data_IF_148509527643
#
_entry.id   IF_148509527643
#
_cell.length_a   1.000
_cell.length_b   1.000
_cell.length_c   1.000
_cell.angle_alpha   90.00
_cell.angle_beta   90.00
_cell.angle_gamma   90.00
#
_symmetry.space_group_name_H-M   'P 1'
#
loop_
_entity.id
_entity.type
_entity.pdbx_description
1 polymer ?
#
# COMPACT_ATOMS: atom_id res chain seq x y z
N UNK A 1 21.33 0.71 5.68
CA UNK A 1 20.51 -0.08 5.02
C UNK A 1 20.95 -1.07 4.27
N UNK A 2 20.37 -2.26 4.11
CA UNK A 2 21.03 -3.59 3.03
C UNK A 2 21.49 -2.53 1.74
N UNK A 3 22.75 -3.41 1.27
CA UNK A 3 23.19 -3.03 0.20
C UNK A 3 22.77 -4.12 -0.70
N UNK A 4 21.70 -3.92 -1.75
CA UNK A 4 20.81 -3.91 -3.02
C UNK A 4 21.14 -3.43 -4.04
N UNK A 5 21.85 -4.10 -5.07
CA UNK A 5 22.19 -3.54 -6.68
C UNK A 5 20.92 -3.38 -7.21
N UNK A 6 20.40 -2.70 -7.35
CA UNK A 6 18.81 -2.49 -7.94
C UNK A 6 19.09 -1.57 -9.45
N UNK A 7 18.66 -1.97 -10.30
CA UNK A 7 18.10 -1.58 -11.74
C UNK A 7 17.09 -0.66 -11.53
N UNK A 8 17.15 0.74 -11.46
CA UNK A 8 16.05 1.33 -11.32
C UNK A 8 15.61 1.48 -13.37
N UNK A 9 14.42 1.59 -13.23
CA UNK A 9 13.89 1.28 -14.43
C UNK A 9 13.98 2.85 -15.14
N UNK A 10 15.17 2.67 -16.34
CA UNK A 10 15.42 3.87 -17.28
C UNK A 10 17.11 4.39 -16.48
N UNK A 11 17.50 3.95 -15.71
CA UNK A 11 18.75 4.17 -15.08
C UNK A 11 19.45 3.14 -14.55
N UNK A 12 20.81 3.30 -15.57
CA UNK A 12 21.98 1.93 -14.68
C UNK A 12 22.39 2.48 -13.68
N UNK A 13 22.07 2.50 -12.11
CA UNK A 13 23.00 3.12 -10.93
C UNK A 13 22.17 2.61 -9.88
N UNK A 14 23.16 2.57 -8.92
CA UNK A 14 22.38 2.25 -7.21
C UNK A 14 21.62 3.55 -6.76
N UNK A 15 20.22 2.96 -6.23
CA UNK A 15 19.41 4.36 -5.61
C UNK A 15 20.43 4.74 -3.78
N UNK A 16 20.41 5.74 -3.90
CA UNK A 16 21.04 6.26 -3.10
C UNK A 16 19.75 6.18 -1.59
N UNK A 17 19.91 6.36 -0.20
CA UNK A 17 19.27 6.21 0.70
C UNK A 17 19.07 7.47 0.58
N UNK A 18 19.04 8.67 0.06
CA UNK A 18 17.55 9.67 -0.21
C UNK A 18 17.05 9.87 -0.86
N UNK A 19 16.86 8.60 -2.79
CA UNK A 19 16.02 8.24 -3.01
C UNK A 19 15.09 7.76 -2.47
N UNK A 20 15.59 6.56 -1.83
CA UNK A 20 14.32 5.78 -1.30
C UNK A 20 13.55 6.46 -0.09
N UNK A 21 14.44 7.69 0.76
CA UNK A 21 13.79 8.83 1.67
C UNK A 21 12.50 9.30 0.50
N UNK A 22 12.81 9.96 -0.22
CA UNK A 22 12.27 10.70 -1.51
C UNK A 22 10.74 9.48 -2.21
N UNK A 23 11.21 8.64 -2.56
CA UNK A 23 10.14 7.66 -3.04
C UNK A 23 9.28 7.21 -2.09
N UNK A 24 9.94 7.11 -0.64
CA UNK A 24 8.77 6.65 0.83
C UNK A 24 7.91 7.88 1.24
N UNK A 25 8.26 8.80 0.76
CA UNK A 25 7.86 10.33 0.63
C UNK A 25 6.41 10.28 -0.44
N UNK A 26 7.10 10.08 -1.76
CA UNK A 26 5.94 9.99 -2.66
C UNK A 26 4.63 8.87 -2.60
N UNK A 27 5.60 7.96 -2.01
CA UNK A 27 4.20 6.77 -1.35
C UNK A 27 3.12 7.02 -0.44
N UNK A 28 4.07 8.27 0.34
CA UNK A 28 3.31 8.44 1.74
C UNK A 28 2.31 9.35 1.23
N UNK A 29 2.40 10.15 0.28
CA UNK A 29 1.34 10.66 -0.21
C UNK A 29 -0.24 9.51 -0.95
N UNK A 30 -0.61 8.84 -0.86
CA UNK A 30 -0.95 8.28 -1.33
C UNK A 30 -1.78 6.75 -0.25
N UNK A 31 -1.19 7.13 0.99
CA UNK A 31 -1.21 6.07 1.97
C UNK A 31 -1.70 6.53 3.59
N UNK A 32 -2.14 5.62 3.53
CA UNK A 32 -3.28 5.52 5.37
C UNK A 32 -3.33 4.64 6.19
N UNK A 33 -3.38 4.48 7.33
CA UNK A 33 -3.22 3.60 7.84
C UNK A 33 -4.60 3.90 8.33
N UNK A 34 -5.57 2.56 8.80
CA UNK A 34 -7.13 2.48 9.11
C UNK A 34 -6.96 2.16 10.61
N UNK A 35 -7.76 2.24 11.22
CA UNK A 35 -8.07 2.48 12.94
C UNK A 35 -9.82 2.15 12.89
N UNK A 36 -10.09 1.25 14.19
CA UNK A 36 -11.53 1.51 14.41
C UNK A 36 -11.24 1.29 16.14
N UNK A 37 -12.21 2.52 16.61
CA UNK A 37 -11.73 2.72 18.20
C UNK A 37 -10.39 2.98 18.29
N UNK A 38 -9.61 2.58 19.36
CA UNK A 38 -8.24 2.78 19.77
C UNK A 38 -7.29 1.55 19.06
N UNK A 39 -7.54 0.60 18.05
CA UNK A 39 -6.88 -0.22 17.54
C UNK A 39 -6.44 0.15 15.58
N UNK A 40 -5.10 0.13 15.51
CA UNK A 40 -4.80 0.35 14.43
C UNK A 40 -5.11 -1.20 13.56
N UNK A 41 -6.30 -1.15 12.16
CA UNK A 41 -6.86 -2.30 11.72
C UNK A 41 -5.94 -2.82 10.27
N UNK A 42 -5.04 -2.11 9.90
CA UNK A 42 -4.13 -2.22 8.89
C UNK A 42 -4.17 -1.08 8.13
N UNK A 43 -3.37 -1.18 6.77
CA UNK A 43 -3.04 -0.07 5.80
C UNK A 43 -4.11 -0.38 4.51
N UNK A 44 -4.01 1.23 3.84
CA UNK A 44 -4.52 0.95 2.10
C UNK A 44 -3.90 2.28 1.60
N UNK A 45 -4.01 2.24 0.70
CA UNK A 45 -3.79 2.96 -0.61
C UNK A 45 -5.07 4.15 -1.20
N UNK A 46 -4.87 5.12 -1.12
CA UNK A 46 -5.93 6.13 -1.85
C UNK A 46 -5.75 5.73 -3.19
N UNK A 47 -6.80 5.17 -4.36
CA UNK A 47 -6.30 5.35 -5.30
C UNK A 47 -7.89 6.15 -6.25
N UNK A 48 -7.42 6.46 -7.26
CA UNK A 48 -8.89 6.65 -8.22
C UNK A 48 -8.69 5.98 -9.45
N UNK A 49 -9.72 5.56 -10.15
CA UNK A 49 -10.61 4.80 -11.51
C UNK A 49 -11.51 6.12 -12.31
N UNK A 50 -10.90 6.76 -12.73
CA UNK A 50 -11.28 8.15 -13.42
C UNK A 50 -11.98 8.92 -12.47
N UNK A 51 -12.97 9.51 -12.37
CA UNK A 51 -13.91 10.33 -10.72
C UNK A 51 -14.42 9.35 -9.85
N UNK A 52 -14.04 7.99 -9.88
CA UNK A 52 -14.53 7.32 -8.62
C UNK A 52 -13.28 7.08 -7.99
N UNK A 53 -13.39 7.56 -6.21
CA UNK A 53 -11.88 7.60 -5.12
C UNK A 53 -12.71 6.65 -4.37
N UNK A 54 -11.52 6.10 -3.85
CA UNK A 54 -11.39 4.84 -2.64
C UNK A 54 -10.56 4.68 -1.98
N UNK A 55 -10.49 3.72 -1.35
CA UNK A 55 -9.40 2.85 -0.90
C UNK A 55 -8.98 1.54 -1.21
N UNK A 56 -7.78 1.12 -1.60
CA UNK A 56 -7.09 -0.01 -1.93
C UNK A 56 -6.76 -1.09 -0.49
N UNK A 57 -7.07 -1.66 -0.17
CA UNK A 57 -6.43 -2.86 0.69
C UNK A 57 -6.54 -4.22 0.46
N UNK A 58 -6.40 -5.03 2.00
CA UNK A 58 -6.78 -6.28 1.85
C UNK A 58 -8.36 -6.65 2.09
N UNK A 59 -9.04 -7.57 1.84
CA UNK A 59 -10.26 -7.62 2.35
C UNK A 59 -10.42 -8.10 3.75
N UNK A 60 -9.61 -8.58 4.23
CA UNK A 60 -9.45 -8.74 5.48
C UNK A 60 -9.05 -7.89 6.27
N UNK A 61 -8.95 -6.71 6.09
CA UNK A 61 -8.85 -5.18 6.75
C UNK A 61 -10.26 -5.16 7.10
N UNK A 62 -10.65 -5.05 5.88
CA UNK A 62 -11.76 -4.04 5.65
C UNK A 62 -12.47 -5.03 6.62
N UNK A 63 -12.65 -6.05 7.02
CA UNK A 63 -13.49 -7.68 7.47
C UNK A 63 -13.17 -6.70 9.43
N UNK A 64 -11.74 -6.60 9.86
CA UNK A 64 -11.29 -5.72 10.74
C UNK A 64 -11.78 -4.73 11.03
N UNK A 65 -11.80 -3.43 10.05
CA UNK A 65 -12.38 -2.13 10.83
C UNK A 65 -14.03 -2.71 10.97
N UNK A 66 -14.65 -3.36 10.08
CA UNK A 66 -16.10 -3.80 10.28
C UNK A 66 -16.54 -4.51 11.31
N UNK A 67 -15.56 -5.07 12.07
CA UNK A 67 -15.58 -6.24 13.49
C UNK A 67 -15.25 -5.27 14.73
N UNK A 68 -15.12 -3.74 14.50
CA UNK A 68 -14.17 -3.32 15.10
C UNK A 68 -14.97 -2.68 16.54
N UNK A 69 -14.92 -1.80 17.63
CA UNK A 69 -15.31 -1.26 18.70
C UNK A 69 -16.61 -0.28 18.27
N UNK A 70 -15.77 0.80 17.18
CA UNK A 70 -16.96 1.90 16.71
C UNK A 70 -17.65 1.08 15.71
N UNK A 71 -18.75 1.57 15.74
CA UNK A 71 -20.15 0.72 14.42
C UNK A 71 -20.78 1.83 13.83
N UNK A 72 -20.06 2.95 13.49
CA UNK A 72 -20.65 3.93 12.61
C UNK A 72 -19.52 4.28 11.95
N UNK A 73 -18.31 4.60 12.36
CA UNK A 73 -16.96 4.65 11.48
C UNK A 73 -15.91 4.29 11.67
N UNK A 74 -14.92 4.81 11.10
CA UNK A 74 -13.43 4.54 11.23
C UNK A 74 -12.57 5.65 10.80
N UNK A 75 -11.48 5.01 11.52
CA UNK A 75 -10.42 6.48 11.35
C UNK A 75 -9.26 6.12 10.52
N UNK A 76 -8.93 7.34 9.61
CA UNK A 76 -7.65 7.34 8.74
C UNK A 76 -6.65 8.50 9.22
N UNK A 77 -5.34 7.75 9.11
CA UNK A 77 -4.42 9.05 9.27
C UNK A 77 -3.65 9.09 8.31
N UNK A 78 -3.98 10.96 8.33
CA UNK A 78 -3.58 11.56 7.07
C UNK A 78 -2.38 12.35 6.88
N UNK A 79 -1.71 12.66 8.61
CA UNK A 79 -0.31 13.70 8.56
C UNK A 79 0.03 13.06 9.59
N UNK A 80 1.16 13.51 10.30
CA UNK A 80 1.84 13.49 11.30
C UNK A 80 1.36 13.98 12.33
N UNK A 81 0.35 15.08 12.20
CA UNK A 81 -0.26 15.99 13.31
C UNK A 81 -0.81 15.22 14.30
N UNK A 82 -1.49 15.88 15.51
CA UNK A 82 -2.62 15.17 16.11
C UNK A 82 -3.87 15.45 15.53
N UNK A 83 -5.05 14.49 15.16
CA UNK A 83 -5.50 14.52 14.52
C UNK A 83 -6.68 13.05 14.83
N UNK A 84 -8.22 13.46 14.50
CA UNK A 84 -9.29 12.23 14.48
C UNK A 84 -9.83 12.58 13.33
N UNK A 85 -9.43 11.82 12.23
CA UNK A 85 -10.04 12.11 10.95
C UNK A 85 -11.17 10.74 10.91
N UNK A 86 -12.53 10.69 10.87
CA UNK A 86 -13.46 9.86 10.96
C UNK A 86 -14.12 10.13 9.72
N UNK A 87 -14.17 8.71 9.24
CA UNK A 87 -14.77 8.38 8.41
C UNK A 87 -16.35 7.65 8.18
N UNK A 88 -17.60 7.87 7.89
CA UNK A 88 -18.50 7.36 8.58
C UNK A 88 -18.66 6.01 7.69
N UNK A 89 -19.25 4.93 8.28
CA UNK A 89 -19.33 3.61 7.17
C UNK A 89 -20.36 3.42 6.12
N UNK A 90 -21.57 4.89 6.28
CA UNK A 90 -22.57 4.84 5.21
C UNK A 90 -22.28 5.50 3.91
N UNK A 91 -20.99 6.14 4.21
CA UNK A 91 -20.07 7.26 3.25
C UNK A 91 -19.43 5.64 2.85
N UNK A 92 -19.60 4.60 2.42
CA UNK A 92 -18.21 3.64 1.78
C UNK A 92 -19.57 2.43 0.97
N UNK A 93 -18.88 2.21 0.23
CA UNK A 93 -19.51 0.96 -0.38
C UNK A 93 -18.21 0.07 -0.79
N UNK A 94 -18.09 -1.02 -0.11
CA UNK A 94 -17.16 -2.09 -0.65
C UNK A 94 -16.64 -3.19 -1.87
N UNK A 95 -16.17 -3.04 -2.85
CA UNK A 95 -16.33 -4.01 -3.96
C UNK A 95 -15.22 -4.70 -3.69
N UNK A 96 -15.46 -5.82 -3.26
CA UNK A 96 -14.60 -6.99 -3.16
C UNK A 96 -14.17 -7.94 -3.70
N UNK A 97 -12.95 -7.09 -4.60
CA UNK A 97 -12.16 -8.03 -5.65
C UNK A 97 -11.94 -9.50 -5.45
N UNK A 98 -11.11 -9.54 -4.33
CA UNK A 98 -10.78 -11.03 -4.05
C UNK A 98 -11.23 -11.13 -2.87
N UNK A 99 -12.47 -12.24 -2.30
CA UNK A 99 -12.51 -12.32 -0.96
C UNK A 99 -11.66 -13.03 -0.01
N UNK A 100 -11.06 -12.60 1.15
CA UNK A 100 -10.31 -13.49 2.27
C UNK A 100 -11.27 -14.49 2.84
N UNK A 101 -10.29 -15.58 2.98
CA UNK A 101 -10.58 -17.04 3.36
C UNK A 101 -9.66 -17.20 4.59
N UNK A 102 -9.89 -17.43 5.85
CA UNK A 102 -9.14 -17.79 7.31
C UNK A 102 -8.65 -18.65 7.05
N UNK A 103 -9.18 -19.89 6.09
CA UNK A 103 -8.74 -21.33 6.45
C UNK A 103 -7.39 -21.19 4.97
N UNK A 104 -7.31 -20.02 4.06
CA UNK A 104 -6.31 -20.34 3.47
C UNK A 104 -5.76 -18.77 2.89
N UNK A 105 -5.23 -18.15 3.97
CA UNK A 105 -4.77 -16.71 4.43
C UNK A 105 -4.21 -16.51 3.46
N UNK A 106 -2.90 -17.76 3.17
CA UNK A 106 -1.05 -17.44 2.27
C UNK A 106 -1.79 -17.20 0.78
N UNK A 107 -2.98 -17.94 0.40
CA UNK A 107 -3.15 -17.96 -0.80
C UNK A 107 -3.74 -17.03 -1.44
N UNK A 108 -4.78 -16.36 -0.76
CA UNK A 108 -4.95 -15.45 -0.90
C UNK A 108 -7.06 -15.82 -2.24
N UNK A 109 -7.70 -15.37 -2.94
CA UNK A 109 -7.19 -13.45 -3.04
C UNK A 109 -7.78 -13.31 -2.01
N UNK A 110 -7.44 -11.65 -1.89
CA UNK A 110 -7.58 -10.99 -0.57
C UNK A 110 -7.38 -9.02 -0.81
N UNK A 111 -8.43 -8.74 -1.34
CA UNK A 111 -8.30 -7.50 -2.06
C UNK A 111 -9.57 -6.80 -2.10
N UNK A 112 -9.84 -5.64 -1.43
CA UNK A 112 -11.05 -4.58 -1.67
C UNK A 112 -10.91 -3.79 -2.18
N UNK A 113 -11.57 -2.90 -2.94
CA UNK A 113 -11.60 -1.38 -3.22
C UNK A 113 -12.81 -0.99 -2.21
N UNK A 114 -12.86 -0.13 -1.28
CA UNK A 114 -13.82 0.92 -1.02
C UNK A 114 -13.76 1.52 -1.60
N UNK A 115 -14.99 2.29 -2.00
CA UNK A 115 -15.71 3.41 -2.82
C UNK A 115 -15.80 4.51 -1.54
N UNK A 116 -15.25 5.63 -1.75
CA UNK A 116 -15.83 6.75 -0.55
C UNK A 116 -16.57 7.79 -1.45
N UNK A 117 -17.54 8.10 -0.79
CA UNK A 117 -18.96 8.68 -1.09
C UNK A 117 -19.01 10.18 -1.12
N UNK A 118 -18.99 10.26 0.34
CA UNK A 118 -18.78 11.54 1.29
C UNK A 118 -18.00 12.88 1.00
N UNK A 119 -18.74 13.48 0.15
CA UNK A 119 -17.53 14.86 -0.83
C UNK A 119 -16.84 16.03 0.49
N UNK A 120 -17.20 15.68 1.55
CA UNK A 120 -16.92 17.07 2.70
C UNK A 120 -15.86 16.34 2.90
N UNK A 121 -15.88 14.78 3.40
CA UNK A 121 -14.77 14.04 3.56
C UNK A 121 -13.58 13.96 2.46
N UNK A 122 -14.02 13.48 1.63
CA UNK A 122 -13.05 13.43 0.26
C UNK A 122 -12.47 14.50 0.06
N UNK A 123 -13.07 16.23 0.01
CA UNK A 123 -11.99 17.33 -0.14
C UNK A 123 -11.01 17.07 1.09
N UNK A 124 -11.60 16.77 2.72
CA UNK A 124 -10.75 16.93 3.56
C UNK A 124 -9.48 15.69 2.98
N UNK A 125 -9.48 14.92 2.22
CA UNK A 125 -8.58 13.83 1.97
C UNK A 125 -7.48 14.19 0.88
N UNK A 126 -8.25 15.23 -0.17
CA UNK A 126 -7.54 15.50 -1.25
C UNK A 126 -6.69 16.82 -1.03
N UNK A 127 -7.15 17.33 0.38
CA UNK A 127 -6.19 18.79 0.70
C UNK A 127 -5.16 17.76 1.51
N UNK A 128 -4.94 16.80 1.79
CA UNK A 128 -4.01 16.39 2.67
C UNK A 128 -2.93 15.71 2.04
N UNK A 129 -3.54 14.97 1.42
CA UNK A 129 -3.05 13.43 0.42
C UNK A 129 -3.50 13.40 -1.00
N UNK A 130 -2.96 12.69 -1.91
CA UNK A 130 -3.57 12.80 -3.07
C UNK A 130 -3.92 10.85 -3.36
N UNK A 131 -4.87 10.94 -4.71
CA UNK A 131 -5.44 9.57 -5.05
C UNK A 131 -4.55 8.94 -6.05
N UNK A 132 -3.87 7.85 -5.84
CA UNK A 132 -2.94 7.52 -7.19
C UNK A 132 -3.99 6.95 -7.85
N UNK A 133 -3.92 7.46 -9.41
CA UNK A 133 -4.22 7.12 -10.58
C UNK A 133 -4.07 5.83 -11.20
N UNK A 134 -5.24 4.73 -10.91
CA UNK A 134 -5.67 3.48 -11.38
C UNK A 134 -5.82 3.55 -13.32
N UNK A 135 -4.94 3.54 -13.91
CA UNK A 135 -5.19 3.51 -15.63
C UNK A 135 -4.36 1.89 -15.89
N UNK A 136 -4.97 1.24 -17.41
CA UNK A 136 -4.12 0.15 -17.45
C UNK A 136 -3.02 0.65 -18.40
N UNK A 137 -2.36 1.59 -18.79
CA UNK A 137 -1.03 1.80 -19.12
C UNK A 137 -0.18 1.61 -18.06
N UNK A 138 -0.32 2.29 -16.79
CA UNK A 138 0.58 2.34 -15.55
C UNK A 138 0.92 0.62 -15.27
N UNK A 139 -0.19 -0.43 -15.51
CA UNK A 139 0.02 -1.69 -15.59
C UNK A 139 0.86 -2.41 -16.21
N UNK A 140 0.38 -2.29 -17.73
CA UNK A 140 1.13 -2.44 -19.08
C UNK A 140 2.85 -2.46 -18.46
N UNK A 141 3.14 -0.68 -17.65
CA UNK A 141 4.13 -0.52 -17.80
C UNK A 141 5.49 -1.55 -16.57
N UNK A 142 3.64 -1.52 -15.90
CA UNK A 142 4.77 -2.48 -14.76
C UNK A 142 5.49 -3.96 -14.86
N UNK A 143 4.44 -4.48 -15.83
CA UNK A 143 4.51 -5.86 -16.04
C UNK A 143 5.72 -5.95 -17.43
N UNK A 144 6.16 -4.98 -17.77
CA UNK A 144 7.88 -4.90 -18.43
C UNK A 144 9.01 -4.50 -17.68
N UNK A 145 8.71 -4.63 -16.39
CA UNK A 145 9.83 -3.88 -15.70
C UNK A 145 10.77 -5.37 -15.59
N UNK A 146 11.90 -5.16 -15.43
CA UNK A 146 12.70 -5.96 -14.54
C UNK A 146 12.46 -6.46 -13.25
N UNK A 147 11.32 -7.42 -12.60
CA UNK A 147 10.98 -7.12 -11.02
C UNK A 147 12.26 -7.30 -10.44
N UNK A 148 12.98 -8.30 -10.57
CA UNK A 148 14.17 -8.83 -9.87
C UNK A 148 15.15 -7.55 -9.70
N UNK A 149 15.11 -6.83 -10.36
CA UNK A 149 16.17 -5.86 -10.32
C UNK A 149 15.47 -4.21 -9.41
N UNK A 150 14.35 -4.09 -9.62
CA UNK A 150 13.91 -3.22 -8.89
C UNK A 150 13.63 -3.38 -7.69
N UNK A 151 13.61 -1.91 -6.16
CA UNK A 151 13.38 -2.26 -5.23
C UNK A 151 11.88 -1.65 -4.91
N UNK A 152 11.20 -3.14 -4.12
CA UNK A 152 10.02 -2.90 -4.29
C UNK A 152 9.71 -2.49 -2.09
N UNK A 153 9.01 -1.21 -2.69
CA UNK A 153 8.91 -0.02 -1.12
C UNK A 153 7.50 -0.41 -0.82
N UNK A 154 7.62 -1.35 0.60
CA UNK A 154 6.75 -1.53 1.29
C UNK A 154 5.89 -0.29 1.97
N UNK A 155 4.67 -0.03 2.39
CA UNK A 155 4.39 0.59 2.87
C UNK A 155 3.14 0.68 4.11
N UNK A 156 3.61 0.94 4.98
CA UNK A 156 2.51 0.40 6.07
C UNK A 156 2.45 0.93 7.75
N UNK A 157 1.68 0.47 8.12
CA UNK A 157 2.38 0.86 10.02
C UNK A 157 2.10 -0.93 10.73
N UNK A 158 3.86 -0.92 11.09
CA UNK A 158 3.65 -2.11 11.84
C UNK A 158 2.62 -2.24 13.06
N UNK A 159 2.02 -2.92 13.71
CA UNK A 159 1.75 -2.63 14.69
C UNK A 159 2.55 -2.59 15.79
N UNK A 160 3.69 -3.02 15.80
CA UNK A 160 4.53 -3.25 17.03
C UNK A 160 4.63 -1.95 17.10
N UNK A 161 5.47 -0.96 16.10
CA UNK A 161 5.58 0.18 16.22
C UNK A 161 4.86 1.45 16.77
N UNK A 162 3.16 0.61 16.73
CA UNK A 162 2.33 1.73 17.21
C UNK A 162 1.48 1.35 18.88
N UNK A 163 1.73 2.84 19.69
CA UNK A 163 1.10 2.59 20.81
C UNK A 163 0.15 3.48 21.30
N UNK A 164 -0.73 2.97 22.43
CA UNK A 164 -1.48 3.67 23.01
C UNK A 164 -0.76 4.31 24.14
N UNK A 165 -0.80 5.90 23.82
CA UNK A 165 -0.49 6.97 24.97
C UNK A 165 -0.78 6.09 26.56
N UNK A 166 0.39 6.49 27.53
CA UNK A 166 -0.24 6.26 28.51
C UNK A 166 -1.35 7.69 29.61
N UNK A 167 -1.57 8.15 28.66
CA UNK A 167 -2.04 9.49 29.14
C UNK A 167 -3.49 9.30 27.76
N UNK A 168 -4.64 9.06 28.22
CA UNK A 168 -5.70 9.22 27.08
C UNK A 168 -6.13 8.56 25.95
N UNK A 169 -6.89 9.01 25.31
CA UNK A 169 -7.24 8.00 23.90
C UNK A 169 -6.33 8.23 22.97
N UNK A 170 -5.14 8.31 22.91
CA UNK A 170 -4.29 8.69 21.92
C UNK A 170 -3.45 7.55 21.43
N UNK A 171 -3.74 7.35 20.03
CA UNK A 171 -3.13 6.11 19.67
C UNK A 171 -1.68 7.02 18.76
N UNK A 172 -0.64 6.81 19.29
CA UNK A 172 0.79 6.96 18.40
C UNK A 172 0.70 6.18 16.93
N UNK A 173 0.81 6.59 15.96
CA UNK A 173 1.08 5.50 14.77
C UNK A 173 2.04 5.79 13.75
N UNK A 174 3.07 4.96 13.85
CA UNK A 174 4.51 5.00 12.92
C UNK A 174 4.38 4.48 12.00
N UNK A 175 4.08 4.96 10.60
CA UNK A 175 4.36 4.51 9.47
C UNK A 175 5.64 4.11 9.75
N UNK A 176 5.93 3.29 8.06
CA UNK A 176 7.00 2.40 7.77
C UNK A 176 7.04 2.18 5.99
N UNK A 177 8.16 2.70 5.24
CA UNK A 177 8.44 2.22 4.55
C UNK A 177 9.82 1.82 3.85
N UNK A 178 9.30 0.39 3.95
CA UNK A 178 11.07 -0.19 3.43
C UNK A 178 11.15 -1.22 2.30
N UNK A 179 12.59 -1.48 1.57
CA UNK A 179 12.86 -2.32 0.50
C UNK A 179 13.08 -3.55 0.74
N UNK A 180 11.85 -4.43 -0.05
CA UNK A 180 12.28 -5.53 -0.17
C UNK A 180 12.94 -6.00 -1.29
N UNK A 181 13.42 -7.08 -1.31
CA UNK A 181 13.90 -7.60 -2.89
C UNK A 181 13.12 -8.55 -3.15
N UNK A 182 12.67 -8.71 -4.93
CA UNK A 182 11.99 -9.62 -5.32
C UNK A 182 12.26 -11.28 -5.21
N UNK A 183 11.44 -12.28 -4.92
CA UNK A 183 11.60 -13.39 -5.04
C UNK A 183 11.49 -14.14 -6.21
N UNK A 184 9.72 -14.23 -6.17
CA UNK A 184 8.87 -14.73 -7.44
C UNK A 184 7.47 -13.87 -7.64
N UNK A 185 6.95 -14.60 -9.06
CA UNK A 185 5.63 -14.06 -9.18
C UNK A 185 4.81 -15.56 -9.37
N UNK A 186 3.69 -15.02 -8.85
CA UNK A 186 2.45 -16.57 -8.89
C UNK A 186 1.41 -16.22 -9.41
N UNK A 187 0.88 -17.05 -10.44
CA UNK A 187 -0.24 -16.96 -10.99
C UNK A 187 -1.33 -18.19 -10.06
N UNK A 188 -2.44 -17.39 -9.84
CA UNK A 188 -3.68 -18.46 -9.35
C UNK A 188 -4.95 -17.98 -9.20
N UNK A 189 -6.14 -18.51 -9.94
CA UNK A 189 -7.26 -18.15 -10.15
C UNK A 189 -7.80 -16.75 -10.88
N UNK A 190 -6.46 -16.83 -11.79
CA UNK A 190 -6.97 -15.74 -12.74
C UNK A 190 -6.25 -13.43 -12.03
N UNK A 191 -5.36 -13.74 -10.82
CA UNK A 191 -4.95 -13.10 -10.16
C UNK A 191 -3.72 -13.55 -10.11
N UNK A 192 -2.72 -12.23 -9.72
CA UNK A 192 -0.93 -12.23 -9.66
C UNK A 192 -0.83 -11.91 -8.65
N UNK A 193 0.24 -12.87 -8.17
CA UNK A 193 1.16 -12.75 -6.59
C UNK A 193 2.58 -11.98 -7.18
N UNK A 194 3.38 -11.61 -5.73
CA UNK A 194 4.62 -11.91 -5.54
C UNK A 194 4.83 -12.19 -4.54
N UNK A 195 5.87 -12.67 -4.24
CA UNK A 195 6.83 -12.83 -3.18
C UNK A 195 8.09 -12.34 -2.60
N UNK A 196 7.78 -11.29 -1.92
CA UNK A 196 9.10 -10.47 -1.61
C UNK A 196 9.71 -10.65 -0.15
N UNK A 197 11.20 -10.71 -0.12
CA UNK A 197 12.02 -10.61 1.09
C UNK A 197 12.20 -9.98 1.63
N UNK A 198 11.84 -9.12 3.38
CA UNK A 198 12.10 -7.78 3.68
C UNK A 198 12.93 -8.11 4.95
N UNK A 199 14.10 -7.35 4.97
CA UNK A 199 14.99 -7.46 6.56
C UNK A 199 14.02 -7.35 7.74
N UNK A 200 14.26 -8.29 9.19
CA UNK A 200 13.46 -8.18 10.12
C UNK A 200 13.98 -7.28 11.31
N UNK A 201 13.91 -6.68 12.34
CA UNK A 201 14.35 -6.51 13.79
C UNK A 201 15.47 -5.79 13.39
N UNK A 202 15.89 -5.23 12.33
CA UNK A 202 17.58 -4.22 12.17
C UNK A 202 17.35 -3.53 10.84
N UNK A 203 17.83 -2.26 11.31
CA UNK A 203 18.11 -0.93 10.69
C UNK A 203 17.05 -0.59 10.45
N UNK A 204 15.73 -0.10 11.50
CA UNK A 204 14.37 -0.02 11.91
C UNK A 204 13.54 -0.32 11.08
N UNK A 205 13.67 -1.97 10.41
CA UNK A 205 12.64 -2.95 10.14
C UNK A 205 12.25 -3.37 11.36
N UNK A 206 10.81 -3.40 11.13
CA UNK A 206 10.17 -4.10 12.65
C UNK A 206 9.92 -5.62 12.32
N UNK A 207 10.31 -6.46 14.04
CA UNK A 207 10.40 -7.88 13.87
C UNK A 207 8.78 -8.76 13.28
N UNK A 208 7.73 -7.98 13.67
CA UNK A 208 6.38 -8.35 12.71
C UNK A 208 6.02 -7.29 12.10
N UNK A 209 5.28 -7.39 10.70
CA UNK A 209 4.81 -6.58 9.61
C UNK A 209 2.98 -6.67 9.87
N UNK A 210 2.74 -7.20 11.18
CA UNK A 210 0.81 -7.07 11.29
C UNK A 210 0.82 -5.70 11.43
N UNK A 211 -0.32 -5.24 10.67
CA UNK A 211 -1.00 -3.65 10.38
C UNK A 211 -0.38 -2.98 9.35
N UNK A 212 0.85 -3.55 8.31
CA UNK A 212 1.11 -3.20 6.78
C UNK A 212 0.08 -3.74 5.94
N UNK A 213 -0.66 -5.37 6.32
CA UNK A 213 -1.64 -5.22 5.29
C UNK A 213 -2.32 -4.19 4.89
N UNK A 214 -3.15 -4.57 3.31
CA UNK A 214 -3.72 -3.71 2.73
C UNK A 214 -2.56 -2.11 2.24
N UNK A 215 -1.40 -2.15 2.85
CA UNK A 215 -0.81 -0.83 2.11
C UNK A 215 -0.52 -1.23 0.63
N UNK A 216 -0.10 -0.21 0.51
CA UNK A 216 0.52 -0.32 -1.34
C UNK A 216 2.22 -0.73 -0.93
N UNK A 217 2.53 -1.48 -1.96
CA UNK A 217 3.63 -1.91 -2.59
C UNK A 217 4.20 -1.49 -3.77
N UNK A 218 4.86 -0.41 -3.84
CA UNK A 218 5.78 0.93 -4.41
C UNK A 218 7.21 0.49 -5.46
N UNK A 219 7.11 0.76 -6.83
CA UNK A 219 8.36 0.54 -7.08
C UNK A 219 8.65 2.28 -7.79
N UNK A 220 9.81 2.97 -7.35
CA UNK A 220 10.50 4.08 -7.43
C UNK A 220 10.70 4.15 -8.99
N UNK A 221 10.50 5.00 -9.90
CA UNK A 221 11.61 5.31 -11.34
C UNK A 221 11.26 6.91 -11.14
N UNK A 222 12.59 7.04 -12.05
CA UNK A 222 13.08 8.19 -12.44
C UNK A 222 11.73 8.84 -13.89
N UNK A 223 11.38 10.05 -13.74
CA UNK A 223 11.23 10.76 -15.38
C UNK A 223 12.27 11.19 -15.54
N UNK A 224 12.57 10.86 -16.97
CA UNK A 224 13.46 11.34 -17.70
C UNK A 224 13.14 12.34 -18.84
N UNK A 225 11.77 12.13 -19.10
CA UNK A 225 11.79 12.97 -20.48
C UNK A 225 10.00 13.62 -20.06
N UNK A 226 9.64 14.39 -20.56
CA UNK A 226 8.24 15.12 -20.50
C UNK A 226 7.92 14.51 -22.01
N UNK A 227 6.52 14.78 -22.07
CA UNK A 227 5.40 14.11 -23.13
C UNK A 227 6.17 14.68 -24.06
N UNK A 228 6.74 15.85 -24.70
CA UNK A 228 7.53 16.87 -25.81
C UNK A 228 8.78 16.20 -25.71
N UNK A 229 8.88 15.02 -25.08
CA UNK A 229 10.95 14.58 -25.50
C UNK A 229 11.51 15.22 -24.67
N UNK A 230 11.73 16.51 -23.91
CA UNK A 230 12.24 17.37 -22.96
C UNK A 230 12.98 16.22 -22.01
N UNK A 231 14.49 16.19 -21.61
CA UNK A 231 14.94 15.93 -20.31
C UNK A 231 14.24 16.70 -18.95
N UNK A 232 13.69 16.19 -18.34
CA UNK A 232 13.36 17.14 -16.93
C UNK A 232 14.50 16.69 -16.09
N UNK A 233 14.46 17.60 -15.08
CA UNK A 233 15.05 17.12 -13.86
C UNK A 233 14.32 15.68 -13.19
N UNK A 234 15.92 14.91 -13.52
CA UNK A 234 15.01 13.58 -12.86
C UNK A 234 14.50 13.96 -11.43
N UNK A 235 12.97 13.59 -11.36
CA UNK A 235 12.02 13.42 -10.74
C UNK A 235 11.98 11.95 -10.34
N UNK A 236 11.93 11.89 -8.94
CA UNK A 236 11.57 10.61 -8.34
C UNK A 236 10.40 10.38 -8.84
N UNK A 237 9.68 9.24 -8.93
CA UNK A 237 8.42 8.95 -8.89
C UNK A 237 7.99 7.41 -8.16
N UNK A 238 6.85 6.88 -8.17
CA UNK A 238 6.53 5.93 -8.10
C UNK A 238 5.26 5.15 -8.62
N UNK A 239 5.68 3.71 -8.65
CA UNK A 239 4.46 3.05 -9.50
C UNK A 239 3.96 2.25 -8.24
N UNK A 240 2.53 2.04 -7.89
CA UNK A 240 1.69 1.25 -6.97
C UNK A 240 1.86 -0.55 -7.93
N UNK A 241 2.89 -1.23 -7.44
CA UNK A 241 3.16 -2.44 -8.37
C UNK A 241 2.33 -3.39 -7.16
N UNK A 242 2.06 -3.12 -5.89
CA UNK A 242 1.40 -4.21 -5.05
C UNK A 242 0.42 -3.97 -4.15
N UNK A 243 -0.20 -4.75 -3.21
CA UNK A 243 -0.91 -4.37 -2.09
C UNK A 243 -0.93 -5.59 -1.29
N UNK A 244 0.62 -5.36 -0.44
CA UNK A 244 0.41 -6.44 0.72
C UNK A 244 -0.66 -6.77 1.64
N UNK A 245 -0.72 -8.13 1.82
CA UNK A 245 -1.97 -8.62 2.43
C UNK A 245 -1.41 -9.78 3.73
N UNK A 246 -0.23 -10.35 3.27
CA UNK A 246 0.22 -12.16 4.16
C UNK A 246 1.87 -12.02 4.42
N UNK A 247 2.40 -12.31 5.92
CA UNK A 247 3.74 -12.25 5.77
C UNK A 247 3.81 -13.84 6.31
N UNK A 248 4.72 -14.51 5.96
CA UNK A 248 4.92 -15.82 5.99
C UNK A 248 6.23 -15.38 7.18
N UNK A 249 6.24 -16.97 8.14
CA UNK A 249 6.88 -16.74 9.61
C UNK A 249 8.30 -17.44 9.16
N UNK A 250 9.44 -17.36 8.46
CA UNK A 250 10.29 -18.49 8.20
C UNK A 250 11.61 -17.65 8.60
N UNK A 251 12.48 -16.69 9.12
CA UNK A 251 13.42 -16.48 9.74
C UNK A 251 13.78 -15.47 10.47
N UNK A 252 14.68 -15.57 10.91
CA UNK A 252 15.22 -14.74 12.39
C UNK A 252 14.87 -12.83 11.58
N UNK A 253 15.99 -12.80 10.80
CA UNK A 253 16.16 -11.86 10.58
C UNK A 253 15.44 -11.44 8.69
N UNK A 254 14.82 -11.99 8.38
CA UNK A 254 13.46 -11.57 7.27
C UNK A 254 12.51 -12.07 7.34
N UNK A 255 11.52 -11.69 6.35
CA UNK A 255 10.02 -11.94 6.69
C UNK A 255 9.67 -11.99 4.61
N UNK A 256 9.41 -13.15 4.76
CA UNK A 256 8.24 -13.12 3.44
C UNK A 256 7.21 -12.42 2.90
N UNK A 257 7.18 -10.92 2.71
CA UNK A 257 5.94 -11.11 2.47
C UNK A 257 5.01 -11.17 0.58
N UNK A 258 4.00 -11.40 1.44
CA UNK A 258 2.72 -12.05 -0.19
C UNK A 258 1.83 -10.33 -0.49
N UNK A 259 2.09 -10.74 -1.85
CA UNK A 259 1.16 -9.30 -2.31
C UNK A 259 0.29 -9.91 -3.23
N UNK A 260 -0.75 -8.98 -3.79
CA UNK A 260 -1.41 -9.12 -4.72
C UNK A 260 -0.15 -8.37 -5.83
N UNK A 261 -0.63 -8.15 -7.32
CA UNK A 261 0.76 -8.07 -8.42
C UNK A 261 -0.15 -7.18 -8.84
N UNK A 262 0.62 -6.53 -10.09
CA UNK A 262 -0.35 -5.31 -10.95
C UNK A 262 -1.25 -5.71 -11.75
N UNK A 263 -1.07 -7.11 -11.86
CA UNK A 263 -2.50 -7.86 -12.95
C UNK A 263 -3.84 -7.52 -11.86
N UNK A 264 -3.54 -8.03 -10.82
CA UNK A 264 -5.13 -8.22 -9.63
C UNK A 264 -5.48 -6.49 -9.35
N UNK A 265 -4.49 -5.97 -9.54
CA UNK A 265 -4.53 -4.30 -9.26
C UNK A 265 -5.19 -3.71 -10.32
N UNK A 266 -4.33 -3.71 -11.66
CA UNK A 266 -4.71 -2.59 -12.70
C UNK A 266 -5.30 -3.77 -13.76
N UNK A 267 -6.18 -4.67 -13.63
CA UNK A 267 -7.26 -5.41 -14.68
C UNK A 267 -8.75 -5.62 -13.72
N UNK A 268 -8.55 -6.88 -12.60
CA UNK A 268 -9.27 -6.75 -11.60
C UNK A 268 -9.80 -5.92 -10.72
N UNK A 269 -9.60 -4.99 -10.26
CA UNK A 269 -9.44 -4.00 -9.89
C UNK A 269 -10.87 -2.87 -10.22
N UNK A 270 -9.63 -2.75 -11.34
CA UNK A 270 -10.47 -1.60 -12.65
C UNK A 270 -11.35 -2.31 -13.34
N UNK A 271 -11.74 -3.44 -13.39
CA UNK A 271 -12.74 -4.40 -14.15
C UNK A 271 -14.17 -4.53 -13.53
N UNK A 272 -14.15 -4.78 -11.92
CA UNK A 272 -14.52 -4.89 -10.88
C UNK A 272 -15.59 -3.83 -10.68
N UNK A 273 -14.86 -2.24 -10.44
CA UNK A 273 -15.25 -1.02 -9.75
C UNK A 273 -16.09 -0.96 -11.23
N UNK A 274 -15.72 -0.62 -12.74
CA UNK A 274 -16.17 -0.39 -13.36
C UNK A 274 -17.89 -0.75 -13.46
N UNK A 275 -17.93 -1.88 -13.34
CA UNK A 275 -18.85 -3.11 -13.76
C UNK A 275 -19.97 -2.84 -12.35
N UNK A 276 -19.72 -2.20 -10.78
CA UNK A 276 -20.21 -2.55 -9.35
C UNK A 276 -21.58 -1.63 -9.82
#
# INVERSE_FOLDING_TARGET
MPEYNYDLVGYKGNISATDYEEAGRAANDFSVSLINGNDLKGSATLVSIGNIHGLLTADHVWQYILKGEAKDHFCMVLGPELQRFEYPFEGCTPIIVGKYSPEHEEEGPDLTFIRLHNPLKLETIKSRKSFYPLNTAKGETLERLPHDRCPWLVWGAPGEKCSKLATGPVLKVIHFCGAGKFMEKVNRDGFDYAKIRIPSGSFNYPNRYGGVSGGGVWIPYWLSEDPDGKVLKPTLNVLLAGVAYYQIEEEVNYKTLILHGPKSIYEHVIHAVLHA
#
